data_IF_150118398428
#
_entry.id   IF_150118398428
#
_cell.length_a   1.000
_cell.length_b   1.000
_cell.length_c   1.000
_cell.angle_alpha   90.00
_cell.angle_beta   90.00
_cell.angle_gamma   90.00
#
_symmetry.space_group_name_H-M   'P 1'
#
loop_
_entity.id
_entity.type
_entity.pdbx_description
1 polymer ?
#
# COMPACT_ATOMS: atom_id res chain seq x y z
N UNK A 1 54.20 -1.67 45.69
CA UNK A 1 53.57 -0.93 45.92
C UNK A 1 53.31 0.42 44.42
N UNK A 2 52.55 0.05 43.48
CA UNK A 2 52.41 0.32 42.19
C UNK A 2 50.73 0.86 42.11
N UNK A 3 51.22 2.26 42.39
CA UNK A 3 49.52 3.27 41.99
C UNK A 3 48.74 3.13 41.17
N UNK A 4 47.70 3.19 41.64
CA UNK A 4 46.68 2.57 39.69
C UNK A 4 46.82 3.99 38.96
N UNK A 5 46.46 3.85 38.39
CA UNK A 5 45.93 5.22 37.18
C UNK A 5 44.23 5.34 37.09
N UNK A 6 43.56 6.11 37.79
CA UNK A 6 42.49 6.37 37.85
C UNK A 6 42.30 7.98 37.35
N UNK A 7 42.91 7.90 36.02
CA UNK A 7 42.42 9.33 35.27
C UNK A 7 41.16 9.38 35.10
N UNK A 8 40.30 9.89 35.64
CA UNK A 8 38.58 10.66 35.00
C UNK A 8 38.93 11.18 34.01
N UNK A 9 38.30 10.68 32.90
CA UNK A 9 38.23 11.73 31.84
C UNK A 9 36.61 12.01 32.02
N UNK A 10 36.68 13.42 32.22
CA UNK A 10 35.43 14.08 32.19
C UNK A 10 34.97 14.26 31.02
N UNK A 11 33.74 13.09 30.46
CA UNK A 11 33.03 13.19 28.98
C UNK A 11 31.80 14.23 29.33
N UNK A 12 32.15 15.12 29.06
CA UNK A 12 31.02 16.53 28.93
C UNK A 12 29.63 15.76 27.94
N UNK A 13 28.50 15.48 28.52
CA UNK A 13 28.23 15.08 27.77
C UNK A 13 27.46 16.30 26.47
N UNK A 14 27.36 15.55 25.22
CA UNK A 14 27.37 16.01 23.91
C UNK A 14 25.97 16.86 23.76
N UNK A 15 25.93 18.18 23.61
CA UNK A 15 24.75 18.79 23.45
C UNK A 15 23.62 18.24 22.57
N UNK A 16 22.52 18.36 23.25
CA UNK A 16 21.36 17.47 22.43
C UNK A 16 20.52 18.60 21.41
N UNK A 17 21.08 18.63 20.27
CA UNK A 17 21.20 19.36 19.35
C UNK A 17 18.77 19.09 19.19
N UNK A 18 18.57 20.14 19.91
CA UNK A 18 17.09 20.10 19.42
C UNK A 18 16.68 20.74 18.11
N UNK A 19 16.19 20.70 17.10
CA UNK A 19 16.22 20.85 16.36
C UNK A 19 14.69 21.36 16.45
N UNK A 20 14.38 23.20 15.77
CA UNK A 20 13.05 23.49 15.87
C UNK A 20 12.29 22.58 14.77
N UNK A 21 11.00 23.02 14.69
CA UNK A 21 10.03 21.98 13.52
C UNK A 21 10.28 22.16 12.32
N UNK A 22 10.94 23.13 11.74
CA UNK A 22 11.58 23.87 10.84
C UNK A 22 13.03 23.16 10.47
N UNK A 23 13.51 22.94 11.41
CA UNK A 23 14.74 22.27 10.92
C UNK A 23 14.67 21.23 11.01
N UNK A 24 13.76 19.89 11.55
CA UNK A 24 12.81 18.76 11.96
C UNK A 24 13.36 18.11 10.21
N UNK A 25 12.04 18.92 9.68
CA UNK A 25 11.41 18.69 8.83
C UNK A 25 12.76 18.97 7.36
N UNK A 26 13.24 19.75 7.24
CA UNK A 26 14.69 19.95 6.58
C UNK A 26 15.71 18.52 6.49
N UNK A 27 15.43 18.62 8.20
CA UNK A 27 16.35 17.06 8.56
C UNK A 27 15.72 15.70 7.70
N UNK A 28 14.50 15.90 7.52
CA UNK A 28 13.78 14.35 6.46
C UNK A 28 14.12 14.70 5.47
N UNK A 29 13.79 15.52 4.98
CA UNK A 29 13.87 15.89 3.23
C UNK A 29 15.60 15.09 3.12
N UNK A 30 16.59 15.77 4.02
CA UNK A 30 17.94 15.89 3.38
C UNK A 30 18.42 14.31 3.71
N UNK A 31 17.66 13.17 4.78
CA UNK A 31 17.82 12.23 4.82
C UNK A 31 16.92 11.10 4.13
N UNK A 32 15.98 11.27 3.52
CA UNK A 32 15.06 10.69 2.43
C UNK A 32 16.28 10.67 1.36
N UNK A 33 16.78 11.89 0.57
CA UNK A 33 17.57 12.14 -0.02
C UNK A 33 18.91 11.10 0.06
N UNK A 34 19.96 11.28 0.79
CA UNK A 34 20.99 10.43 0.90
C UNK A 34 20.16 8.97 1.13
N UNK A 35 18.98 8.55 1.95
CA UNK A 35 19.21 7.36 1.70
C UNK A 35 18.66 6.63 0.53
N UNK A 36 18.09 7.58 -0.88
CA UNK A 36 18.20 7.44 -2.14
C UNK A 36 19.28 6.97 -2.62
N UNK A 37 20.23 8.15 -2.66
CA UNK A 37 21.68 7.94 -2.74
C UNK A 37 22.73 6.36 -2.81
N UNK A 38 22.64 6.21 -0.84
CA UNK A 38 23.07 5.43 -0.59
C UNK A 38 22.54 3.84 -1.07
N UNK A 39 21.33 3.83 -1.10
CA UNK A 39 20.96 2.39 -1.62
C UNK A 39 20.58 2.14 -3.31
N UNK A 40 21.03 2.98 -3.79
CA UNK A 40 20.97 3.46 -5.43
C UNK A 40 21.65 2.09 -5.92
N UNK A 41 21.11 1.24 -6.67
CA UNK A 41 21.58 0.41 -7.51
C UNK A 41 22.93 0.59 -8.23
N UNK A 42 24.09 -0.30 -8.38
CA UNK A 42 25.19 0.78 -9.18
C UNK A 42 25.27 0.34 -9.98
N UNK A 43 24.61 -0.69 -11.42
CA UNK A 43 24.65 -1.20 -12.23
C UNK A 43 23.52 -1.15 -13.04
N UNK A 44 22.09 -0.89 -12.40
CA UNK A 44 20.76 -0.30 -12.86
C UNK A 44 20.03 0.50 -11.89
N UNK A 45 19.16 0.52 -12.13
CA UNK A 45 18.46 1.66 -12.03
C UNK A 45 16.66 0.88 -10.63
N UNK A 46 16.36 1.86 -9.61
CA UNK A 46 15.21 1.57 -8.58
C UNK A 46 14.28 0.72 -9.64
N UNK A 47 13.61 -0.03 -9.35
CA UNK A 47 11.83 -0.20 -9.36
C UNK A 47 11.06 0.59 -8.66
N UNK A 48 10.77 1.39 -8.97
CA UNK A 48 9.89 2.37 -8.45
C UNK A 48 8.30 2.09 -8.52
N UNK A 49 8.14 1.79 -7.37
CA UNK A 49 6.31 1.25 -7.41
C UNK A 49 5.48 2.49 -7.31
N UNK A 50 4.76 2.72 -8.22
CA UNK A 50 3.90 4.10 -8.12
C UNK A 50 2.60 3.71 -8.30
N UNK A 51 1.74 3.93 -7.50
CA UNK A 51 0.29 4.24 -7.30
C UNK A 51 0.02 5.55 -7.48
N UNK A 52 0.36 6.69 -7.87
CA UNK A 52 -0.40 7.56 -7.85
C UNK A 52 -1.08 8.43 -6.81
N UNK A 53 -0.70 8.07 -5.23
CA UNK A 53 -1.50 8.28 -4.06
C UNK A 53 -0.09 9.69 -3.80
N UNK A 54 -0.45 9.77 -2.68
CA UNK A 54 0.17 11.48 -2.51
C UNK A 54 2.07 10.77 -1.71
N UNK A 55 2.08 9.47 -1.66
CA UNK A 55 3.39 8.75 -1.09
C UNK A 55 4.46 8.77 -1.80
N UNK A 56 3.69 8.09 -3.04
CA UNK A 56 4.66 8.04 -4.27
C UNK A 56 4.44 8.98 -5.51
N UNK A 57 3.90 10.11 -5.43
CA UNK A 57 4.27 11.19 -5.91
C UNK A 57 5.53 11.64 -5.02
N UNK A 58 5.56 11.67 -3.87
CA UNK A 58 6.68 12.36 -2.63
C UNK A 58 8.02 11.72 -3.13
N UNK A 59 7.81 10.53 -3.37
CA UNK A 59 9.34 9.58 -3.27
C UNK A 59 10.19 9.15 -4.69
N UNK A 60 8.91 9.68 -5.82
CA UNK A 60 9.08 9.83 -7.59
C UNK A 60 9.75 11.53 -6.90
N UNK A 61 9.24 12.49 -6.60
CA UNK A 61 9.95 13.71 -7.07
C UNK A 61 11.48 14.05 -6.04
N UNK A 62 11.29 12.92 -4.64
CA UNK A 62 12.76 13.13 -3.97
C UNK A 62 13.70 12.08 -5.10
N UNK A 63 12.89 11.27 -5.42
CA UNK A 63 14.39 10.59 -6.33
C UNK A 63 14.70 11.59 -7.33
N UNK A 64 14.04 12.53 -7.80
CA UNK A 64 14.60 13.52 -8.67
C UNK A 64 15.64 14.20 -8.33
N UNK A 65 14.92 14.88 -6.82
CA UNK A 65 16.06 16.00 -6.26
C UNK A 65 17.88 14.94 -6.26
N UNK A 66 17.37 13.56 -5.93
CA UNK A 66 18.59 12.65 -5.32
C UNK A 66 19.15 12.41 -6.67
N UNK A 67 18.76 12.75 -7.98
CA UNK A 67 19.62 12.10 -9.27
C UNK A 67 19.66 11.08 -9.09
N UNK A 68 18.88 10.06 -8.86
CA UNK A 68 19.01 8.21 -8.98
C UNK A 68 18.23 8.31 -9.91
N UNK A 69 18.62 7.11 -10.84
CA UNK A 69 17.46 6.72 -11.47
C UNK A 69 16.86 5.74 -11.12
N UNK A 70 15.59 5.80 -11.74
CA UNK A 70 14.16 5.04 -10.81
C UNK A 70 13.37 4.96 -12.60
N UNK A 71 12.93 3.81 -12.75
CA UNK A 71 12.27 2.71 -13.81
C UNK A 71 10.82 3.20 -13.06
N UNK A 72 9.94 4.03 -13.10
CA UNK A 72 8.76 4.34 -12.30
C UNK A 72 7.57 2.95 -12.80
N UNK A 73 7.13 2.51 -12.25
CA UNK A 73 6.09 1.20 -12.52
C UNK A 73 4.78 1.65 -11.78
N UNK A 74 3.70 1.54 -12.57
CA UNK A 74 2.00 1.87 -12.15
C UNK A 74 1.23 0.57 -12.58
N UNK A 75 1.61 -0.25 -11.32
CA UNK A 75 0.49 -1.97 -11.53
C UNK A 75 -0.91 -1.17 -11.68
N UNK A 76 -1.37 -1.97 -12.94
CA UNK A 76 -2.34 -1.52 -13.03
C UNK A 76 -3.68 -2.24 -12.34
N UNK A 77 -4.65 -2.57 -11.48
CA UNK A 77 -5.53 -3.48 -11.09
C UNK A 77 -6.84 -3.96 -11.26
N UNK A 78 -7.08 -3.08 -12.58
CA UNK A 78 -8.45 -3.13 -12.96
C UNK A 78 -9.66 -2.92 -12.39
N UNK A 79 -9.32 -2.61 -10.92
CA UNK A 79 -10.16 -1.73 -10.14
C UNK A 79 -9.64 -0.12 -9.46
N UNK A 80 -8.74 0.37 -9.98
CA UNK A 80 -8.72 1.79 -9.79
C UNK A 80 -9.42 2.82 -9.93
N UNK A 81 -9.58 3.85 -8.88
CA UNK A 81 -10.67 4.72 -9.28
C UNK A 81 -10.00 5.48 -10.27
N UNK A 82 -11.54 5.77 -11.36
CA UNK A 82 -11.24 6.72 -12.38
C UNK A 82 -10.53 8.08 -12.62
N UNK A 83 -10.35 8.72 -11.08
CA UNK A 83 -9.95 10.04 -11.05
C UNK A 83 -8.65 9.78 -10.77
N UNK A 84 -8.10 8.68 -10.34
CA UNK A 84 -6.78 7.95 -9.94
C UNK A 84 -6.42 7.85 -11.19
N UNK A 85 -6.69 6.67 -12.14
CA UNK A 85 -6.41 6.58 -13.23
C UNK A 85 -6.03 7.76 -14.22
N UNK A 86 -6.88 8.51 -14.51
CA UNK A 86 -6.92 10.06 -15.38
C UNK A 86 -5.70 10.84 -14.55
N UNK A 87 -5.70 10.74 -13.30
CA UNK A 87 -4.51 11.72 -12.57
C UNK A 87 -3.43 11.32 -13.06
N UNK A 88 -3.03 9.69 -12.91
CA UNK A 88 -1.57 8.93 -12.90
C UNK A 88 -0.98 9.47 -15.26
N UNK A 89 -1.96 9.42 -15.58
CA UNK A 89 -2.25 9.87 -17.51
C UNK A 89 -1.69 10.67 -17.56
N UNK A 90 -2.45 11.72 -16.74
CA UNK A 90 -2.00 13.64 -17.35
C UNK A 90 -0.92 13.89 -16.75
N UNK A 91 -0.67 13.33 -15.46
CA UNK A 91 0.49 14.15 -14.64
C UNK A 91 1.99 12.97 -14.64
N UNK A 92 1.58 12.52 -15.08
CA UNK A 92 2.66 11.08 -14.79
C UNK A 92 3.09 9.91 -16.28
N UNK A 93 2.71 10.52 -17.22
CA UNK A 93 2.81 10.05 -18.37
C UNK A 93 4.22 9.08 -18.75
N UNK A 94 5.58 9.36 -17.72
CA UNK A 94 6.71 8.77 -17.40
C UNK A 94 6.77 7.46 -17.17
N UNK A 95 5.34 7.21 -15.97
CA UNK A 95 5.98 6.08 -15.39
C UNK A 95 4.87 5.04 -16.48
N UNK A 96 5.51 4.17 -16.38
CA UNK A 96 5.00 2.83 -16.89
C UNK A 96 3.89 2.00 -16.74
N UNK A 97 2.77 1.81 -17.29
CA UNK A 97 1.51 1.28 -16.96
C UNK A 97 1.66 0.09 -17.07
N UNK A 98 1.60 -0.83 -16.25
CA UNK A 98 1.92 -2.32 -16.11
C UNK A 98 0.27 -2.77 -16.41
N UNK A 99 -0.39 -3.66 -17.43
CA UNK A 99 -1.51 -4.24 -17.42
C UNK A 99 -1.37 -5.70 -16.66
N UNK A 100 -2.05 -6.41 -16.22
CA UNK A 100 -2.01 -7.59 -15.73
C UNK A 100 -2.77 -8.57 -16.73
N UNK A 101 -2.34 -10.19 -16.37
CA UNK A 101 -2.48 -10.89 -17.07
C UNK A 101 -3.74 -11.26 -17.57
N UNK A 102 -4.30 -11.25 -16.26
CA UNK A 102 -6.07 -11.07 -15.94
C UNK A 102 -6.47 -9.97 -15.12
N UNK A 103 -7.85 -9.74 -15.28
CA UNK A 103 -8.40 -8.61 -14.72
C UNK A 103 -8.41 -9.79 -13.33
N UNK A 104 -9.16 -7.71 -12.35
CA UNK A 104 -9.44 -8.50 -11.00
C UNK A 104 -10.82 -9.36 -10.69
N UNK A 105 -11.82 -9.61 -12.17
CA UNK A 105 -12.99 -9.81 -11.83
C UNK A 105 -12.27 -11.36 -12.29
N UNK A 106 -11.81 -11.39 -13.44
CA UNK A 106 -10.97 -12.87 -13.66
C UNK A 106 -10.59 -13.89 -12.39
N UNK A 107 -9.69 -13.06 -12.06
CA UNK A 107 -9.37 -13.54 -10.49
C UNK A 107 -10.34 -13.87 -9.70
N UNK A 108 -11.36 -13.35 -9.96
CA UNK A 108 -12.37 -12.91 -8.68
C UNK A 108 -12.82 -14.74 -8.89
N UNK A 109 -13.25 -14.39 -10.23
CA UNK A 109 -13.47 -16.46 -10.54
C UNK A 109 -12.96 -17.26 -10.20
N UNK A 110 -11.86 -17.01 -9.72
CA UNK A 110 -11.28 -18.44 -9.25
C UNK A 110 -10.90 -18.65 -7.64
N UNK A 111 -10.51 -17.32 -7.22
CA UNK A 111 -10.13 -16.86 -5.77
C UNK A 111 -11.38 -16.62 -5.01
N UNK A 112 -12.01 -16.27 -5.78
CA UNK A 112 -13.23 -15.84 -4.64
C UNK A 112 -13.18 -14.16 -4.15
N UNK A 113 -13.80 -13.50 -3.27
CA UNK A 113 -14.05 -11.97 -2.89
C UNK A 113 -12.74 -12.37 -1.92
N UNK A 114 -12.10 -10.99 -2.35
CA UNK A 114 -10.51 -10.97 -1.39
C UNK A 114 -11.13 -9.91 0.08
N UNK A 115 -9.94 -10.40 1.26
CA UNK A 115 -10.23 -10.04 2.85
C UNK A 115 -9.42 -9.11 2.77
N UNK A 116 -9.10 -8.56 4.13
CA UNK A 116 -8.07 -8.04 5.25
C UNK A 116 -7.18 -8.65 5.19
N UNK A 117 -7.35 -10.10 5.25
CA UNK A 117 -6.39 -11.48 5.78
C UNK A 117 -6.20 -11.97 4.30
N UNK A 118 -7.05 -12.09 3.23
CA UNK A 118 -6.47 -12.73 1.85
C UNK A 118 -6.84 -11.70 1.04
N UNK A 119 -5.40 -11.08 1.03
CA UNK A 119 -5.29 -10.29 -0.19
C UNK A 119 -4.52 -10.72 -1.03
N UNK A 120 -5.43 -11.49 -2.30
CA UNK A 120 -4.61 -11.87 -2.82
C UNK A 120 -4.74 -11.03 -4.31
N UNK A 121 -5.40 -10.37 -4.46
CA UNK A 121 -5.27 -9.15 -5.50
C UNK A 121 -4.15 -8.36 -5.17
N UNK A 122 -3.59 -8.13 -4.05
CA UNK A 122 -2.01 -7.42 -3.99
C UNK A 122 -0.82 -8.48 -4.40
N UNK A 123 -1.30 -9.71 -4.10
CA UNK A 123 -0.58 -10.22 -4.57
C UNK A 123 -0.68 -10.42 -6.35
N UNK A 124 -1.56 -10.60 -6.74
CA UNK A 124 -1.64 -11.22 -8.61
C UNK A 124 -1.31 -9.79 -9.11
N UNK A 125 -1.57 -8.37 -8.62
CA UNK A 125 -2.09 -7.70 -9.35
C UNK A 125 -0.98 -6.17 -8.70
N UNK A 126 -0.15 -6.59 -7.92
CA UNK A 126 0.70 -5.18 -7.49
C UNK A 126 2.02 -5.86 -6.72
N UNK A 127 1.88 -6.62 -6.14
CA UNK A 127 3.36 -7.53 -5.68
C UNK A 127 4.18 -8.53 -6.10
N UNK A 128 3.66 -8.93 -7.21
CA UNK A 128 4.22 -9.56 -7.93
C UNK A 128 4.83 -9.22 -9.55
N UNK A 129 4.44 -8.23 -9.88
CA UNK A 129 4.85 -7.14 -11.04
C UNK A 129 6.58 -6.85 -11.06
N UNK A 130 7.39 -7.14 -10.29
CA UNK A 130 8.70 -6.69 -10.78
C UNK A 130 9.56 -8.11 -10.61
N UNK A 131 10.44 -7.44 -11.21
CA UNK A 131 11.64 -9.03 -11.73
C UNK A 131 11.81 -9.59 -10.43
N UNK A 132 12.92 -10.20 -10.18
CA UNK A 132 13.24 -10.79 -9.04
C UNK A 132 14.77 -10.32 -9.05
N UNK A 133 15.18 -9.95 -7.61
CA UNK A 133 16.36 -9.54 -7.43
C UNK A 133 16.08 -7.87 -7.66
N UNK A 134 15.56 -7.00 -8.11
CA UNK A 134 15.82 -5.45 -8.28
C UNK A 134 15.44 -4.96 -6.98
N UNK A 135 15.99 -3.83 -6.67
CA UNK A 135 15.68 -3.02 -5.95
C UNK A 135 14.48 -2.35 -5.80
N UNK A 136 13.44 -2.05 -4.68
CA UNK A 136 12.32 -1.72 -5.03
C UNK A 136 12.50 -0.38 -4.07
N UNK A 137 11.73 0.51 -4.73
CA UNK A 137 11.36 1.75 -4.18
C UNK A 137 10.11 2.07 -3.64
N UNK A 138 9.45 2.22 -2.65
CA UNK A 138 8.45 2.02 -1.70
C UNK A 138 8.08 3.22 -1.21
N UNK A 139 7.18 3.85 -1.21
CA UNK A 139 6.30 4.79 -0.41
C UNK A 139 5.46 4.57 1.35
N UNK A 140 5.95 3.45 1.80
CA UNK A 140 5.77 3.08 2.80
C UNK A 140 6.30 3.92 4.70
N UNK A 141 5.26 4.34 5.34
CA UNK A 141 5.55 5.14 6.32
C UNK A 141 4.85 4.73 7.06
N UNK A 142 5.84 4.17 8.58
CA UNK A 142 5.92 3.46 10.04
C UNK A 142 4.41 4.18 10.65
N UNK A 143 4.16 5.36 10.09
CA UNK A 143 2.84 5.65 10.99
C UNK A 143 1.88 5.42 10.56
N UNK A 144 1.36 4.82 8.91
CA UNK A 144 0.21 4.08 8.67
C UNK A 144 -0.56 3.22 9.62
N UNK A 145 0.53 2.73 10.47
CA UNK A 145 -0.60 1.42 11.37
C UNK A 145 0.60 0.79 12.36
N UNK A 146 0.22 0.33 13.50
CA UNK A 146 0.38 -0.16 14.59
C UNK A 146 1.26 -1.29 13.54
N UNK A 147 1.06 -2.09 13.48
CA UNK A 147 1.74 -3.41 12.69
C UNK A 147 2.84 -2.69 11.50
N UNK A 148 2.42 -1.75 10.82
CA UNK A 148 3.82 -1.10 9.91
C UNK A 148 4.98 -0.77 10.90
N UNK A 149 4.63 -0.04 12.12
CA UNK A 149 5.59 0.24 13.02
C UNK A 149 6.33 -0.85 13.49
N UNK A 150 5.62 -1.79 14.34
CA UNK A 150 6.35 -2.98 14.02
C UNK A 150 7.33 -3.66 13.32
N UNK A 151 6.70 -3.58 12.20
CA UNK A 151 7.26 -4.77 10.91
C UNK A 151 8.39 -3.59 10.37
N UNK A 152 8.32 -2.37 10.04
CA UNK A 152 9.28 -1.10 9.43
C UNK A 152 10.27 -0.81 10.64
N UNK A 153 11.29 -1.45 11.06
CA UNK A 153 12.07 -0.37 12.34
C UNK A 153 12.94 -0.42 11.31
N UNK A 154 13.40 -0.66 9.83
CA UNK A 154 14.71 -0.04 9.33
C UNK A 154 14.51 0.51 7.67
N UNK A 155 14.73 1.21 7.33
CA UNK A 155 14.49 1.88 6.25
C UNK A 155 14.33 0.96 4.88
N UNK A 156 15.13 -0.56 5.11
CA UNK A 156 15.10 -1.38 4.20
C UNK A 156 14.62 -2.43 4.68
N UNK A 157 13.75 -3.58 3.86
CA UNK A 157 13.38 -4.85 4.30
C UNK A 157 13.19 -5.64 3.00
N UNK A 158 13.55 -6.95 3.38
CA UNK A 158 13.51 -7.94 2.31
C UNK A 158 12.27 -8.12 1.58
N UNK A 159 11.60 -8.18 0.55
CA UNK A 159 10.68 -7.61 -0.23
C UNK A 159 9.91 -9.40 0.25
N UNK A 160 9.38 -9.76 1.25
CA UNK A 160 8.32 -10.78 1.49
C UNK A 160 8.10 -11.97 0.61
N UNK A 161 8.07 -11.90 -0.90
CA UNK A 161 7.57 -13.03 -1.81
C UNK A 161 8.95 -13.00 -2.74
N UNK A 162 10.22 -11.77 -2.91
CA UNK A 162 10.74 -12.34 -3.74
C UNK A 162 12.25 -11.73 -3.57
N UNK A 163 13.16 -11.84 -4.07
CA UNK A 163 14.97 -11.99 -3.73
C UNK A 163 15.25 -10.25 -3.47
N UNK A 164 14.46 -9.28 -4.19
CA UNK A 164 15.16 -7.76 -3.71
C UNK A 164 14.71 -7.01 -2.41
N UNK A 165 15.63 -6.31 -2.08
CA UNK A 165 15.08 -5.27 -1.33
C UNK A 165 14.54 -3.95 -1.47
N UNK A 166 13.51 -4.05 -0.07
CA UNK A 166 12.34 -2.83 -0.55
C UNK A 166 13.16 -1.80 0.37
N UNK A 167 13.03 -0.36 -0.64
CA UNK A 167 13.97 0.70 0.51
C UNK A 167 12.58 1.83 0.52
N UNK A 168 12.25 1.90 1.57
CA UNK A 168 11.33 3.25 1.86
C UNK A 168 12.35 4.57 2.30
N UNK A 169 12.30 5.69 1.92
CA UNK A 169 13.01 6.61 2.31
C UNK A 169 12.40 7.64 2.98
N UNK A 170 11.13 7.54 3.27
CA UNK A 170 9.88 8.45 3.96
C UNK A 170 9.73 7.55 5.19
N UNK A 171 10.25 6.83 5.56
CA UNK A 171 9.29 5.66 6.31
C UNK A 171 9.53 6.00 8.00
N UNK A 172 10.17 7.23 8.58
CA UNK A 172 9.49 7.89 9.32
C UNK A 172 8.87 9.12 9.23
N UNK A 173 8.02 9.55 7.92
CA UNK A 173 7.71 11.16 7.81
C UNK A 173 6.01 10.84 8.35
N UNK A 174 5.39 11.47 8.57
CA UNK A 174 4.59 12.20 8.74
C UNK A 174 3.23 11.88 8.02
N UNK A 175 1.96 11.75 7.78
CA UNK A 175 1.05 12.66 7.16
C UNK A 175 1.29 14.24 6.53
N UNK A 176 1.33 14.75 7.49
CA UNK A 176 1.74 16.60 7.24
C UNK A 176 3.17 16.68 6.72
N UNK A 177 4.03 16.05 7.02
CA UNK A 177 5.33 15.87 5.89
C UNK A 177 4.87 15.88 4.53
N UNK A 178 4.48 14.79 4.34
CA UNK A 178 4.04 14.69 3.05
C UNK A 178 3.59 15.65 2.52
N UNK A 179 2.50 16.09 3.11
CA UNK A 179 1.61 17.04 2.33
C UNK A 179 2.31 18.47 2.55
N UNK A 180 3.12 19.23 3.15
CA UNK A 180 4.02 20.17 3.32
C UNK A 180 5.14 19.96 2.06
N UNK A 181 5.69 18.78 2.15
CA UNK A 181 6.15 18.55 0.76
C UNK A 181 6.16 18.51 -0.96
N UNK A 182 4.69 18.22 -1.06
CA UNK A 182 3.65 18.47 -2.00
C UNK A 182 3.46 20.25 -2.67
N UNK A 183 2.93 20.36 -0.92
CA UNK A 183 3.15 21.84 -1.04
C UNK A 183 3.97 22.88 -1.51
N UNK A 184 5.02 22.54 -0.61
CA UNK A 184 6.47 23.29 -1.25
C UNK A 184 6.62 23.35 -2.31
N UNK A 185 6.69 21.93 -2.80
CA UNK A 185 7.38 21.54 -4.42
C UNK A 185 6.31 21.73 -5.47
N UNK A 186 5.13 22.49 -5.42
CA UNK A 186 3.80 22.38 -5.86
C UNK A 186 3.42 21.14 -6.87
N UNK A 187 3.49 19.57 -6.18
CA UNK A 187 3.40 18.70 -6.84
C UNK A 187 1.80 18.41 -7.25
N UNK A 188 1.36 17.50 -8.15
CA UNK A 188 0.27 17.30 -8.64
C UNK A 188 -0.13 15.95 -7.98
N UNK A 189 -1.56 16.33 -7.55
CA UNK A 189 -2.03 15.20 -6.55
C UNK A 189 -4.02 14.78 -7.01
N UNK A 190 -4.03 13.78 -6.64
CA UNK A 190 -5.19 13.40 -7.27
C UNK A 190 -6.36 14.03 -6.46
N UNK A 191 -7.49 14.69 -7.00
CA UNK A 191 -8.12 15.35 -6.88
C UNK A 191 -9.17 14.51 -5.69
N UNK A 192 -8.76 13.16 -5.42
CA UNK A 192 -9.99 12.85 -4.81
C UNK A 192 -9.41 12.56 -3.17
N UNK A 193 -8.09 12.78 -3.13
CA UNK A 193 -7.76 13.82 -1.72
C UNK A 193 -8.58 14.88 -1.34
N UNK A 194 -8.62 16.43 -1.60
CA UNK A 194 -9.77 17.39 -1.54
C UNK A 194 -10.79 17.02 -1.11
N UNK A 195 -11.38 15.66 -1.58
CA UNK A 195 -12.64 15.17 -1.31
C UNK A 195 -12.79 13.97 -0.31
N UNK A 196 -11.88 15.00 1.17
CA UNK A 196 -11.78 13.59 1.89
C UNK A 196 -11.19 12.07 2.44
N UNK A 197 -10.59 11.27 0.90
CA UNK A 197 -10.24 10.99 1.25
C UNK A 197 -8.52 10.55 1.62
N UNK A 198 -8.31 9.66 2.68
CA UNK A 198 -6.80 9.87 3.06
C UNK A 198 -6.03 8.66 2.77
N UNK A 199 -6.59 8.19 1.63
CA UNK A 199 -6.13 7.05 0.94
C UNK A 199 -6.45 6.91 -0.65
N UNK A 200 -5.87 6.36 -1.79
CA UNK A 200 -6.59 6.19 -2.46
C UNK A 200 -6.13 4.62 -2.96
N UNK A 201 -7.20 3.92 -2.57
CA UNK A 201 -7.13 2.31 -3.23
C UNK A 201 -8.03 1.76 -3.92
N UNK A 202 -8.22 0.59 -4.46
CA UNK A 202 -9.10 0.29 -5.46
C UNK A 202 -10.62 0.41 -5.00
N UNK A 203 -11.25 0.18 -5.68
CA UNK A 203 -13.09 0.58 -5.52
C UNK A 203 -13.32 -0.89 -4.98
N UNK A 204 -13.92 -0.80 -3.64
CA UNK A 204 -14.45 -1.67 -2.93
C UNK A 204 -13.18 -2.70 -2.42
N UNK A 205 -12.06 -1.90 -1.62
CA UNK A 205 -10.53 -2.82 -1.53
C UNK A 205 -11.08 -3.01 -0.27
N UNK A 206 -11.36 -4.42 0.47
CA UNK A 206 -11.51 -4.79 1.55
C UNK A 206 -10.32 -3.94 2.79
N UNK A 207 -9.63 -3.23 2.61
CA UNK A 207 -8.84 -2.48 3.82
C UNK A 207 -9.58 -1.08 4.05
N UNK A 208 -10.93 -0.61 2.93
CA UNK A 208 -11.96 1.01 2.97
C UNK A 208 -12.44 0.56 4.38
N UNK A 209 -13.02 -0.68 4.43
CA UNK A 209 -13.88 -1.40 5.09
C UNK A 209 -15.34 -0.83 4.84
N UNK A 210 -16.20 -0.62 5.94
CA UNK A 210 -18.09 -0.65 5.21
C UNK A 210 -18.38 1.11 4.82
N UNK A 211 -17.25 1.87 5.69
CA UNK A 211 -17.58 3.22 5.37
C UNK A 211 -17.08 3.80 3.74
N UNK A 212 -16.64 3.13 3.80
CA UNK A 212 -15.54 2.84 2.04
C UNK A 212 -16.36 2.62 1.29
N UNK A 213 -16.77 0.91 1.31
CA UNK A 213 -17.91 0.42 0.54
C UNK A 213 -18.87 1.49 0.39
N UNK A 214 -19.47 1.77 0.93
CA UNK A 214 -20.76 2.62 1.21
C UNK A 214 -20.35 3.80 0.12
N UNK A 215 -19.41 4.61 0.31
CA UNK A 215 -18.87 5.78 -0.28
C UNK A 215 -18.51 5.30 -1.98
N UNK A 216 -17.93 3.99 -2.07
CA UNK A 216 -17.70 3.71 -3.68
C UNK A 216 -18.88 2.94 -3.87
N UNK A 217 -19.73 1.81 -3.37
CA UNK A 217 -21.24 1.66 -3.65
C UNK A 217 -22.14 3.13 -4.71
N UNK A 218 -21.66 3.95 -3.90
CA UNK A 218 -22.92 5.45 -4.04
C UNK A 218 -21.75 6.16 -5.14
N UNK A 219 -20.41 6.20 -5.38
CA UNK A 219 -19.78 6.93 -6.45
C UNK A 219 -19.32 6.10 -7.72
N UNK A 220 -19.32 5.21 -7.47
CA UNK A 220 -18.50 3.74 -8.55
C UNK A 220 -19.30 2.87 -8.71
N UNK A 221 -20.97 3.27 -9.00
CA UNK A 221 -22.12 1.94 -8.73
C UNK A 221 -22.24 1.15 -10.21
N UNK A 222 -21.15 1.71 -11.12
CA UNK A 222 -21.28 0.38 -12.60
C UNK A 222 -19.93 -0.40 -12.39
N UNK A 223 -18.66 0.11 -11.19
CA UNK A 223 -17.88 -1.09 -10.78
C UNK A 223 -18.48 -1.96 -10.29
N UNK A 224 -18.55 -1.47 -9.12
CA UNK A 224 -19.81 -2.18 -7.72
C UNK A 224 -20.51 -3.28 -8.71
N UNK A 225 -21.38 -2.77 -9.18
CA UNK A 225 -22.36 -3.88 -10.02
C UNK A 225 -21.32 -4.79 -10.80
N UNK A 226 -20.38 -4.67 -11.48
CA UNK A 226 -19.38 -5.61 -12.06
C UNK A 226 -18.98 -6.15 -11.25
N UNK A 227 -18.56 -6.23 -9.70
CA UNK A 227 -17.95 -6.42 -8.45
C UNK A 227 -18.83 -7.55 -8.27
N UNK A 228 -20.25 -6.97 -8.15
CA UNK A 228 -21.25 -8.23 -7.43
C UNK A 228 -21.76 -8.86 -8.33
N UNK A 229 -21.83 -8.81 -9.57
CA UNK A 229 -22.18 -10.23 -10.32
C UNK A 229 -21.10 -11.03 -10.52
N UNK A 230 -19.42 -10.61 -10.92
CA UNK A 230 -18.71 -11.72 -10.07
C UNK A 230 -18.31 -12.46 -8.66
N UNK A 231 -18.86 -11.60 -7.80
CA UNK A 231 -18.67 -12.08 -6.28
C UNK A 231 -19.99 -13.58 -6.30
N UNK A 232 -21.44 -12.99 -7.06
CA UNK A 232 -22.34 -13.85 -6.89
C UNK A 232 -22.33 -14.71 -7.72
N UNK A 233 -21.66 -14.72 -9.10
CA UNK A 233 -21.50 -15.78 -10.05
C UNK A 233 -20.29 -16.82 -9.48
N UNK A 234 -18.95 -16.28 -8.81
CA UNK A 234 -18.01 -17.35 -7.83
C UNK A 234 -19.33 -18.13 -7.24
N UNK A 235 -19.98 -17.44 -6.03
CA UNK A 235 -20.88 -18.15 -5.03
C UNK A 235 -21.55 -19.47 -6.04
N UNK A 236 -22.69 -18.94 -6.72
CA UNK A 236 -23.35 -19.86 -7.00
C UNK A 236 -22.69 -20.87 -7.91
N UNK A 237 -21.79 -20.58 -8.75
CA UNK A 237 -21.28 -21.60 -9.55
C UNK A 237 -20.42 -22.76 -8.24
N UNK A 238 -19.40 -22.09 -7.11
CA UNK A 238 -18.89 -23.24 -6.51
C UNK A 238 -20.12 -24.15 -5.29
N UNK A 239 -21.59 -23.42 -5.09
CA UNK A 239 -22.36 -23.91 -3.86
C UNK A 239 -23.16 -24.91 -5.03
N UNK A 240 -23.10 -25.15 -6.83
CA UNK A 240 -23.54 -26.10 -7.69
C UNK A 240 -22.56 -27.11 -7.53
N UNK A 241 -21.44 -26.70 -7.36
CA UNK A 241 -20.59 -27.84 -7.41
C UNK A 241 -19.82 -28.96 -6.33
N UNK A 242 -20.86 -28.62 -5.62
CA UNK A 242 -20.44 -28.85 -3.79
C UNK A 242 -19.37 -28.63 -3.53
N UNK A 243 -18.64 -27.05 -3.76
CA UNK A 243 -17.07 -26.80 -3.73
C UNK A 243 -17.13 -25.52 -3.07
N UNK A 244 -17.71 -25.49 -2.15
CA UNK A 244 -18.15 -24.16 -1.41
C UNK A 244 -17.29 -24.35 -0.36
N UNK A 245 -16.24 -23.10 -0.10
CA UNK A 245 -15.38 -23.34 1.07
C UNK A 245 -16.55 -23.08 2.36
N UNK A 246 -15.90 -24.05 3.55
CA UNK A 246 -16.66 -24.21 4.62
C UNK A 246 -17.48 -23.05 5.64
N UNK A 247 -16.54 -21.69 5.32
CA UNK A 247 -16.95 -20.29 5.37
C UNK A 247 -18.15 -19.66 5.26
N UNK A 248 -18.07 -20.01 3.47
CA UNK A 248 -19.44 -19.71 2.85
C UNK A 248 -20.23 -20.57 2.62
N UNK A 249 -20.23 -21.90 2.83
CA UNK A 249 -21.79 -22.45 3.09
C UNK A 249 -22.73 -22.10 3.82
N UNK A 250 -21.77 -21.60 5.29
CA UNK A 250 -22.98 -20.98 5.89
C UNK A 250 -24.24 -19.91 5.29
N UNK A 251 -24.09 -18.80 4.16
CA UNK A 251 -24.58 -18.24 3.59
C UNK A 251 -25.94 -18.74 3.17
N UNK A 252 -27.56 -18.70 2.44
CA UNK A 252 -28.62 -19.35 2.57
C UNK A 252 -28.13 -18.84 0.93
N UNK A 253 -27.93 -17.70 0.16
CA UNK A 253 -27.53 -17.65 -0.86
C UNK A 253 -26.69 -16.37 -1.46
N UNK A 254 -26.36 -16.03 -2.68
CA UNK A 254 -25.46 -15.67 -2.89
C UNK A 254 -25.94 -14.06 -2.28
N UNK A 255 -26.86 -13.45 -2.34
CA UNK A 255 -26.85 -11.83 -1.65
C UNK A 255 -26.76 -11.64 -0.31
N UNK A 256 -26.84 -12.77 0.46
CA UNK A 256 -26.31 -12.70 2.00
C UNK A 256 -25.04 -12.97 1.92
N UNK A 257 -24.70 -13.46 1.27
CA UNK A 257 -22.44 -13.60 1.05
C UNK A 257 -21.97 -12.54 0.33
N UNK A 258 -22.89 -11.33 -0.46
CA UNK A 258 -22.54 -10.24 -1.33
C UNK A 258 -22.60 -9.50 -0.01
N UNK A 259 -23.52 -9.20 0.97
CA UNK A 259 -23.94 -8.17 1.71
C UNK A 259 -23.22 -8.20 3.17
N UNK A 260 -22.65 -9.68 3.37
CA UNK A 260 -21.88 -9.69 4.20
C UNK A 260 -20.47 -9.48 3.61
N UNK A 261 -19.76 -9.59 2.71
CA UNK A 261 -18.66 -8.70 2.18
C UNK A 261 -18.37 -7.38 2.04
N UNK A 262 -19.71 -7.35 1.99
CA UNK A 262 -19.60 -5.33 1.70
C UNK A 262 -19.80 -4.43 3.05
N UNK A 263 -20.43 -5.35 3.92
CA UNK A 263 -20.92 -4.67 5.33
C UNK A 263 -19.77 -4.76 6.10
N UNK A 264 -18.80 -6.21 5.84
CA UNK A 264 -17.79 -6.80 7.22
C UNK A 264 -18.48 -7.17 8.28
N UNK A 265 -19.83 -7.49 8.05
CA UNK A 265 -20.72 -8.02 9.03
C UNK A 265 -20.22 -9.20 9.53
N UNK A 266 -20.62 -10.27 10.53
CA UNK A 266 -20.56 -11.50 10.72
C UNK A 266 -21.06 -12.84 9.90
N UNK A 267 -20.52 -13.27 9.71
CA UNK A 267 -20.91 -14.67 9.23
C UNK A 267 -22.00 -15.64 10.04
N UNK A 268 -23.22 -15.50 9.05
CA UNK A 268 -24.13 -16.78 9.91
C UNK A 268 -23.61 -17.36 10.99
N UNK A 269 -24.15 -17.59 12.22
CA UNK A 269 -23.37 -18.15 13.52
C UNK A 269 -22.68 -18.54 13.70
N UNK A 270 -21.96 -17.49 13.06
CA UNK A 270 -20.45 -17.30 13.91
C UNK A 270 -20.35 -15.41 14.24
N UNK A 271 -20.82 -15.16 15.25
CA UNK A 271 -20.83 -13.93 15.47
C UNK A 271 -18.81 -13.08 15.86
N UNK A 272 -18.40 -13.73 15.80
CA UNK A 272 -16.77 -13.62 15.79
C UNK A 272 -15.98 -13.44 14.63
N UNK A 273 -16.84 -14.12 13.64
CA UNK A 273 -15.93 -13.99 11.88
C UNK A 273 -16.41 -13.10 11.53
N UNK A 274 -15.83 -11.85 10.93
CA UNK A 274 -15.91 -10.65 9.85
C UNK A 274 -14.84 -10.96 8.58
N UNK A 275 -14.77 -10.13 7.97
CA UNK A 275 -14.09 -10.72 6.92
C UNK A 275 -12.57 -10.11 7.03
N UNK A 276 -12.68 -9.16 8.40
CA UNK A 276 -11.18 -9.33 8.53
C UNK A 276 -10.18 -10.34 9.81
N UNK A 277 -11.28 -10.77 9.80
CA UNK A 277 -10.89 -12.55 10.81
C UNK A 277 -10.75 -13.77 10.38
N UNK A 278 -11.17 -14.01 9.06
CA UNK A 278 -11.56 -15.68 8.38
C UNK A 278 -9.82 -15.87 7.82
N UNK A 279 -9.54 -16.90 8.87
CA UNK A 279 -8.27 -17.95 8.43
C UNK A 279 -9.39 -19.26 7.47
N UNK A 280 -8.83 -18.97 5.75
CA UNK A 280 -9.67 -19.76 5.64
C UNK A 280 -8.65 -21.17 5.00
N UNK A 281 -8.20 -21.92 6.16
CA UNK A 281 -7.26 -23.29 6.53
C UNK A 281 -7.85 -23.67 7.70
N UNK A 282 -8.13 -24.57 7.69
CA UNK A 282 -8.87 -25.64 8.82
C UNK A 282 -9.98 -26.32 8.04
#
# INVERSE_FOLDING_TARGET
>A
MIPSIDVLLDVQPKPKVQFTLHGHYQHLVHAAIETLRFYAPRDSSYWGCFSGGKDSCVIKHLAKLAGVAVNWHYAITTLDPPEQTAFIKRYHPDVQRDKPHKTFLEWMQTKGVPTRRIRWCCDKLKESCSPDGCRLLMGIRAQESPRRAKTWQTLTQLHGRRTGEVVSPILHWHADDVWRFIKQHQLPYCKLYDQGYTRTGCVLCPMAGPDGHARDLKRYPSMCRQIEKAAKSFWNRRKSQGAIGRSYSAFANADEFWQWWISDGPIPGKPHHCQGQLEFWS
#
